data_IF_607732046302
#
_entry.id   IF_607732046302
#
_cell.length_a   1.000
_cell.length_b   1.000
_cell.length_c   1.000
_cell.angle_alpha   90.00
_cell.angle_beta   90.00
_cell.angle_gamma   90.00
#
_symmetry.space_group_name_H-M   'P 1'
#
loop_
_entity.id
_entity.type
_entity.pdbx_description
1 polymer ?
#
# COMPACT_ATOMS: atom_id res chain seq x y z
N UNK A 1 4.54 -18.94 1.45
CA UNK A 1 4.25 -17.85 1.70
C UNK A 1 4.74 -17.80 3.15
N UNK A 2 5.56 -16.65 3.45
CA UNK A 2 5.59 -16.83 4.90
C UNK A 2 4.32 -16.05 5.36
N UNK A 3 3.75 -16.45 6.41
CA UNK A 3 3.12 -15.92 7.66
C UNK A 3 3.01 -14.84 7.77
N UNK A 4 4.21 -14.50 7.63
CA UNK A 4 4.32 -12.91 8.56
C UNK A 4 4.15 -11.64 7.39
N UNK A 5 4.27 -12.44 5.57
CA UNK A 5 3.69 -11.55 4.16
C UNK A 5 2.50 -11.24 4.30
N UNK A 6 1.73 -12.50 4.93
CA UNK A 6 0.48 -12.72 5.36
C UNK A 6 -0.45 -11.24 6.12
N UNK A 7 0.18 -11.54 7.06
CA UNK A 7 -0.54 -10.63 8.30
C UNK A 7 0.13 -9.02 7.92
N UNK A 8 1.40 -8.76 7.35
CA UNK A 8 1.36 -7.49 6.80
C UNK A 8 0.38 -7.39 5.63
N UNK A 9 0.21 -8.01 4.80
CA UNK A 9 -0.73 -7.67 4.02
C UNK A 9 -2.26 -7.51 4.52
N UNK A 10 -2.85 -8.19 5.47
CA UNK A 10 -4.02 -7.91 5.88
C UNK A 10 -4.15 -6.91 7.29
N UNK A 11 -2.90 -6.61 7.73
CA UNK A 11 -2.92 -4.85 8.73
C UNK A 11 -2.83 -3.93 7.38
N UNK A 12 -2.02 -4.05 6.36
CA UNK A 12 -2.54 -3.29 5.37
C UNK A 12 -3.64 -2.72 4.90
N UNK A 13 -4.32 -4.23 4.62
CA UNK A 13 -5.78 -4.22 3.86
C UNK A 13 -7.16 -3.91 4.83
N UNK A 14 -6.80 -4.35 6.17
CA UNK A 14 -7.67 -3.54 7.50
C UNK A 14 -7.98 -2.81 7.67
N UNK A 15 -6.99 -1.24 7.40
CA UNK A 15 -7.08 0.11 6.96
C UNK A 15 -8.84 0.49 5.84
N UNK A 16 -8.41 -0.45 4.84
CA UNK A 16 -9.53 -0.33 3.58
C UNK A 16 -10.44 -1.44 3.95
N UNK A 17 -11.13 -2.20 4.94
CA UNK A 17 -12.09 -2.64 5.61
C UNK A 17 -12.64 -3.67 4.31
N UNK A 18 -11.59 -4.30 3.36
CA UNK A 18 -12.08 -4.41 2.01
C UNK A 18 -11.87 -6.36 2.22
N UNK A 19 -12.62 -6.89 2.87
CA UNK A 19 -12.63 -7.87 2.86
C UNK A 19 -13.77 -8.46 2.01
N UNK A 20 -14.23 -9.76 0.71
CA UNK A 20 -15.08 -10.20 0.21
C UNK A 20 -16.08 -10.43 1.72
N UNK A 21 -17.09 -9.62 1.80
CA UNK A 21 -17.80 -9.40 2.45
C UNK A 21 -19.03 -10.78 2.70
N UNK A 22 -19.79 -11.43 3.30
CA UNK A 22 -20.77 -12.09 3.54
C UNK A 22 -21.65 -10.99 3.07
N UNK A 23 -21.59 -9.54 2.86
CA UNK A 23 -22.56 -9.34 2.02
C UNK A 23 -22.88 -9.05 0.54
N UNK A 24 -21.45 -9.10 0.11
CA UNK A 24 -21.52 -9.27 -1.38
C UNK A 24 -21.72 -10.51 -2.03
N UNK A 25 -21.59 -11.54 -1.13
CA UNK A 25 -21.91 -12.82 -1.49
C UNK A 25 -23.44 -13.19 -1.47
N UNK A 26 -24.48 -12.39 -0.50
CA UNK A 26 -25.56 -11.82 -0.30
C UNK A 26 -26.57 -11.81 -0.98
N UNK A 27 -25.54 -10.42 -1.72
CA UNK A 27 -26.25 -9.91 -2.77
C UNK A 27 -26.26 -10.44 -3.93
N UNK A 28 -25.02 -11.64 -4.98
CA UNK A 28 -24.96 -12.29 -5.70
C UNK A 28 -25.97 -13.73 -5.35
N UNK A 29 -26.07 -14.27 -4.32
CA UNK A 29 -27.32 -15.52 -4.30
C UNK A 29 -28.52 -14.90 -4.34
N UNK A 30 -28.85 -14.03 -3.30
CA UNK A 30 -29.91 -13.45 -3.69
C UNK A 30 -30.52 -12.63 -4.75
N UNK A 31 -29.76 -12.04 -5.71
CA UNK A 31 -29.78 -11.43 -6.87
C UNK A 31 -29.84 -12.87 -7.98
N UNK A 32 -29.55 -14.04 -7.83
CA UNK A 32 -29.34 -14.93 -8.94
C UNK A 32 -30.73 -16.00 -8.44
N UNK A 33 -31.13 -16.08 -7.21
CA UNK A 33 -32.39 -16.59 -6.42
C UNK A 33 -33.46 -15.79 -7.09
N UNK A 34 -33.81 -14.31 -7.33
CA UNK A 34 -34.43 -14.12 -7.87
C UNK A 34 -34.97 -13.81 -9.37
N UNK A 35 -33.42 -13.98 -10.09
CA UNK A 35 -33.75 -14.24 -11.03
C UNK A 35 -33.82 -15.51 -11.42
N UNK A 36 -33.62 -16.65 -11.09
CA UNK A 36 -34.30 -18.38 -11.35
C UNK A 36 -35.68 -17.78 -10.95
N UNK A 37 -36.41 -17.48 -9.85
CA UNK A 37 -37.85 -17.48 -9.66
C UNK A 37 -38.48 -16.71 -10.70
N UNK A 38 -37.98 -15.70 -11.02
CA UNK A 38 -38.43 -14.74 -12.41
C UNK A 38 -38.51 -15.46 -13.57
N UNK A 39 -37.34 -16.23 -13.69
CA UNK A 39 -37.55 -17.60 -14.84
C UNK A 39 -38.31 -18.26 -14.93
N UNK A 40 -38.76 -18.86 -13.56
CA UNK A 40 -39.81 -19.71 -13.56
C UNK A 40 -40.90 -19.13 -13.37
N UNK A 41 -41.33 -17.95 -12.71
CA UNK A 41 -42.72 -17.74 -12.85
C UNK A 41 -43.12 -17.22 -14.69
N UNK A 42 -42.21 -16.94 -15.38
CA UNK A 42 -42.54 -16.34 -16.59
C UNK A 42 -42.34 -17.31 -17.34
N UNK A 43 -41.72 -18.92 -17.57
CA UNK A 43 -42.80 -19.99 -18.05
C UNK A 43 -43.39 -20.48 -17.24
N UNK A 44 -43.71 -20.39 -16.08
CA UNK A 44 -44.68 -20.68 -15.46
C UNK A 44 -45.75 -19.76 -14.86
N UNK A 45 -46.84 -19.04 -14.74
CA UNK A 45 -47.24 -17.56 -14.62
C UNK A 45 -48.49 -18.31 -13.03
N UNK A 46 -48.71 -19.40 -13.12
CA UNK A 46 -49.13 -19.92 -12.13
C UNK A 46 -50.91 -19.17 -12.44
N UNK A 47 -52.01 -18.86 -11.20
CA UNK A 47 -53.21 -18.38 -11.54
C UNK A 47 -53.25 -17.21 -10.49
N UNK A 48 -52.59 -17.00 -9.52
CA UNK A 48 -52.69 -16.02 -8.65
C UNK A 48 -52.57 -14.10 -9.39
N UNK A 49 -52.74 -13.88 -10.67
CA UNK A 49 -53.20 -12.98 -11.27
C UNK A 49 -52.67 -13.57 -13.18
N UNK A 50 -53.36 -12.58 -13.30
CA UNK A 50 -53.67 -12.32 -14.78
C UNK A 50 -52.17 -12.93 -15.73
N UNK A 51 -52.39 -13.92 -16.25
CA UNK A 51 -50.80 -14.40 -16.72
C UNK A 51 -50.12 -13.47 -17.83
N UNK A 52 -50.41 -12.59 -18.27
CA UNK A 52 -49.56 -11.56 -18.65
C UNK A 52 -48.91 -10.29 -17.73
N UNK A 53 -50.03 -9.93 -16.69
CA UNK A 53 -49.23 -9.30 -15.79
C UNK A 53 -48.42 -9.88 -14.68
N UNK A 54 -48.45 -11.36 -14.65
CA UNK A 54 -47.24 -11.83 -13.79
C UNK A 54 -46.00 -12.35 -14.42
N UNK A 55 -46.42 -12.51 -16.21
CA UNK A 55 -44.81 -12.77 -16.55
C UNK A 55 -43.97 -10.97 -17.10
N UNK A 56 -44.82 -9.94 -17.09
CA UNK A 56 -44.53 -8.38 -17.00
C UNK A 56 -43.77 -8.66 -15.45
N UNK A 57 -44.58 -8.79 -14.32
CA UNK A 57 -43.48 -8.65 -12.98
C UNK A 57 -42.39 -10.03 -13.02
N UNK A 58 -42.16 -11.38 -13.79
CA UNK A 58 -41.49 -12.30 -13.29
C UNK A 58 -40.02 -11.28 -14.34
N UNK A 59 -40.50 -11.05 -15.60
CA UNK A 59 -39.65 -9.91 -16.03
C UNK A 59 -38.49 -8.76 -15.54
N UNK A 60 -39.69 -8.47 -14.25
CA UNK A 60 -39.13 -7.17 -13.85
C UNK A 60 -38.22 -7.26 -12.78
N UNK A 61 -38.50 -8.71 -11.96
CA UNK A 61 -37.78 -9.65 -10.93
C UNK A 61 -36.35 -9.91 -11.56
N UNK A 62 -36.62 -10.31 -12.84
CA UNK A 62 -35.21 -11.13 -13.70
C UNK A 62 -34.42 -9.90 -13.78
N UNK A 63 -34.72 -8.58 -14.18
CA UNK A 63 -33.88 -7.54 -14.70
C UNK A 63 -33.66 -7.04 -13.11
N UNK A 64 -34.22 -6.68 -11.94
CA UNK A 64 -33.85 -6.50 -10.65
C UNK A 64 -32.62 -7.75 -10.27
N UNK A 65 -33.15 -8.81 -10.19
CA UNK A 65 -32.25 -9.87 -9.82
C UNK A 65 -31.15 -9.92 -10.75
N UNK A 66 -30.57 -9.84 -12.03
CA UNK A 66 -29.52 -9.76 -12.69
C UNK A 66 -28.22 -8.52 -12.43
N UNK A 67 -29.44 -7.18 -12.22
CA UNK A 67 -28.49 -5.91 -11.64
C UNK A 67 -28.05 -6.22 -9.85
N UNK A 68 -28.92 -6.68 -9.19
CA UNK A 68 -28.27 -6.93 -8.15
C UNK A 68 -26.89 -8.18 -7.99
N UNK A 69 -27.57 -9.26 -8.77
CA UNK A 69 -25.89 -10.23 -9.01
C UNK A 69 -24.70 -9.25 -9.57
N UNK A 70 -25.26 -8.30 -10.49
CA UNK A 70 -24.07 -8.08 -10.90
C UNK A 70 -23.25 -6.93 -10.43
N UNK A 71 -23.65 -6.08 -9.49
CA UNK A 71 -23.66 -5.08 -8.00
C UNK A 71 -22.86 -6.11 -7.68
N UNK A 72 -22.88 -6.92 -7.01
CA UNK A 72 -22.55 -7.71 -6.28
C UNK A 72 -21.01 -8.40 -6.51
N UNK A 73 -21.19 -8.86 -7.77
CA UNK A 73 -20.08 -9.51 -7.91
C UNK A 73 -18.98 -8.05 -8.80
N UNK A 74 -19.35 -7.12 -9.24
CA UNK A 74 -18.61 -6.06 -9.70
C UNK A 74 -17.72 -5.30 -8.25
N UNK A 75 -18.53 -5.53 -7.15
CA UNK A 75 -18.08 -4.83 -5.83
C UNK A 75 -16.91 -5.76 -5.35
N UNK A 76 -17.06 -7.28 -5.30
CA UNK A 76 -16.07 -7.90 -5.30
C UNK A 76 -14.73 -8.33 -5.97
N UNK A 77 -15.26 -8.08 -7.57
CA UNK A 77 -14.09 -7.63 -8.26
C UNK A 77 -12.89 -6.55 -7.99
N UNK A 78 -13.51 -5.51 -7.90
CA UNK A 78 -13.27 -3.96 -7.10
C UNK A 78 -12.27 -4.28 -6.05
N UNK A 79 -12.42 -5.01 -5.07
CA UNK A 79 -12.25 -5.57 -3.82
C UNK A 79 -10.84 -6.46 -3.78
N UNK A 80 -11.21 -7.21 -5.29
CA UNK A 80 -9.99 -8.50 -5.34
C UNK A 80 -8.57 -7.67 -6.03
N UNK A 81 -9.11 -6.95 -7.01
CA UNK A 81 -7.86 -5.88 -7.53
C UNK A 81 -7.12 -5.21 -6.75
N UNK A 82 -7.70 -4.51 -5.96
CA UNK A 82 -7.13 -3.89 -4.94
C UNK A 82 -6.41 -4.88 -3.98
N UNK A 83 -6.48 -5.51 -3.78
CA UNK A 83 -6.15 -6.69 -2.96
C UNK A 83 -4.55 -7.33 -3.75
N UNK A 84 -4.75 -7.54 -5.00
CA UNK A 84 -3.70 -8.19 -5.37
C UNK A 84 -2.50 -6.75 -5.92
N UNK A 85 -3.26 -5.29 -5.93
CA UNK A 85 -2.14 -4.42 -6.00
C UNK A 85 -1.30 -4.24 -4.86
N UNK A 86 -2.40 -4.15 -3.74
CA UNK A 86 -1.53 -4.49 -2.43
C UNK A 86 -0.98 -4.97 -2.02
N UNK A 87 -0.87 -6.73 -2.50
CA UNK A 87 0.06 -7.83 -2.95
C UNK A 87 1.22 -7.37 -3.90
N UNK A 88 1.08 -7.29 -5.12
CA UNK A 88 2.00 -6.75 -6.06
C UNK A 88 3.34 -5.76 -5.17
N UNK A 89 2.73 -4.38 -4.81
CA UNK A 89 3.18 -3.42 -3.89
C UNK A 89 4.26 -4.15 -2.84
N UNK A 90 3.61 -5.29 -2.19
CA UNK A 90 4.21 -5.58 -0.90
C UNK A 90 5.15 -6.70 -1.08
N UNK A 91 5.13 -8.01 -2.39
CA UNK A 91 5.96 -8.01 -3.05
C UNK A 91 7.35 -7.54 -3.57
N UNK A 92 6.74 -6.81 -4.48
CA UNK A 92 7.89 -5.74 -4.75
C UNK A 92 8.56 -4.67 -3.81
N UNK A 93 7.62 -5.04 -2.31
CA UNK A 93 8.68 -4.72 -0.77
C UNK A 93 9.63 -5.54 -0.22
N UNK A 94 9.33 -6.66 -0.94
CA UNK A 94 9.87 -8.07 0.02
C UNK A 94 10.87 -7.73 0.04
N UNK A 95 11.88 -7.50 1.56
CA UNK A 95 12.99 -7.59 2.28
C UNK A 95 13.62 -8.92 1.19
N UNK A 96 13.76 -9.08 0.34
CA UNK A 96 14.85 -10.04 -0.02
C UNK A 96 16.44 -9.15 0.87
N UNK A 97 17.40 -9.75 1.22
CA UNK A 97 18.50 -9.41 1.54
C UNK A 97 19.52 -8.87 0.95
N UNK A 98 19.05 -8.01 0.00
CA UNK A 98 19.63 -7.70 -1.58
C UNK A 98 19.77 -5.97 -1.22
N UNK A 99 20.75 -5.65 -1.60
CA UNK A 99 21.23 -4.13 -1.67
C UNK A 99 19.73 -3.57 -2.36
N UNK A 100 19.55 -2.37 -1.47
CA UNK A 100 18.38 -1.44 -1.85
C UNK A 100 18.86 -0.62 -2.96
N UNK A 101 18.55 -1.14 -4.41
CA UNK A 101 19.08 -0.11 -5.82
C UNK A 101 18.24 1.07 -5.73
N UNK A 102 17.27 1.07 -4.73
CA UNK A 102 16.43 2.41 -4.92
C UNK A 102 16.99 3.37 -4.25
N UNK A 103 17.57 2.85 -2.71
CA UNK A 103 18.17 3.96 -2.19
C UNK A 103 19.58 4.52 -2.41
N UNK A 104 20.37 3.28 -3.21
CA UNK A 104 22.08 3.63 -3.97
C UNK A 104 21.34 4.46 -5.33
N UNK A 105 20.14 4.60 -5.72
CA UNK A 105 20.16 5.36 -6.82
C UNK A 105 19.97 6.96 -6.24
N UNK A 106 18.91 6.93 -5.30
CA UNK A 106 18.57 8.29 -4.96
C UNK A 106 20.06 9.35 -4.48
N UNK A 107 20.60 8.19 -3.28
CA UNK A 107 21.75 8.24 -3.23
C UNK A 107 22.91 9.34 -4.36
N UNK A 108 22.92 8.26 -5.57
CA UNK A 108 23.25 8.71 -6.63
C UNK A 108 23.12 10.22 -7.65
N UNK A 109 21.50 10.51 -7.05
CA UNK A 109 20.98 11.14 -7.72
C UNK A 109 21.07 12.49 -7.11
N UNK A 110 21.00 12.21 -5.60
CA UNK A 110 21.02 13.74 -4.84
C UNK A 110 21.86 13.58 -4.04
N UNK A 111 23.02 13.77 -4.91
CA UNK A 111 24.75 13.97 -3.73
C UNK A 111 24.66 14.87 -2.59
N UNK A 112 24.40 16.08 -3.09
CA UNK A 112 24.41 17.51 -1.95
C UNK A 112 23.17 17.45 -1.08
N UNK A 113 22.27 16.61 -0.97
CA UNK A 113 21.03 16.33 0.12
C UNK A 113 22.09 15.23 0.97
N UNK A 114 22.70 14.27 0.51
CA UNK A 114 23.13 13.52 1.62
C UNK A 114 24.45 14.42 2.48
N UNK A 115 25.10 15.28 1.35
CA UNK A 115 26.65 16.04 2.19
C UNK A 115 25.57 16.82 3.62
N UNK A 116 24.36 17.53 2.96
CA UNK A 116 23.58 17.95 4.35
C UNK A 116 23.50 16.85 5.34
N UNK A 117 23.03 15.49 4.98
CA UNK A 117 22.98 14.82 6.32
C UNK A 117 24.31 14.87 6.75
N UNK A 118 25.69 14.57 6.47
CA UNK A 118 26.67 14.54 6.96
C UNK A 118 26.97 15.57 7.87
N UNK A 119 26.46 17.06 7.13
CA UNK A 119 26.85 18.44 7.75
C UNK A 119 26.27 18.47 8.72
N UNK A 120 24.48 17.73 9.18
CA UNK A 120 24.16 17.82 10.08
C UNK A 120 24.42 16.85 11.35
N UNK A 121 24.97 15.83 11.22
CA UNK A 121 25.89 14.90 11.86
C UNK A 121 26.58 15.21 12.74
N UNK A 122 27.46 15.98 12.23
CA UNK A 122 29.24 16.77 12.64
C UNK A 122 28.43 18.13 13.59
N UNK A 123 27.47 18.82 13.14
CA UNK A 123 26.64 19.90 14.29
C UNK A 123 26.46 19.17 15.58
N UNK A 124 25.68 17.80 15.15
CA UNK A 124 25.29 17.58 16.31
C UNK A 124 26.08 17.23 17.05
N UNK A 125 27.17 16.12 16.46
CA UNK A 125 28.60 16.09 17.10
C UNK A 125 29.39 17.20 17.74
N UNK A 126 29.06 18.36 17.18
CA UNK A 126 29.99 19.00 18.22
C UNK A 126 28.78 20.18 19.32
N UNK A 127 27.58 19.44 19.19
CA UNK A 127 26.70 20.50 20.03
C UNK A 127 27.04 20.22 21.49
N UNK A 128 27.62 19.48 21.96
CA UNK A 128 28.33 19.19 23.36
C UNK A 128 29.98 19.79 23.73
N UNK A 129 30.24 20.33 22.56
CA UNK A 129 31.47 21.25 22.41
C UNK A 129 33.04 19.61 22.09
N UNK A 130 32.31 18.91 22.43
CA UNK A 130 33.71 17.16 22.13
C UNK A 130 33.26 16.92 21.79
N UNK A 131 33.37 16.26 20.11
CA UNK A 131 33.16 14.90 19.53
C UNK A 131 34.54 13.64 20.23
N UNK A 132 33.31 13.07 20.80
CA UNK A 132 34.17 11.70 21.17
C UNK A 132 35.02 10.81 20.15
N UNK A 133 35.56 9.37 20.78
CA UNK A 133 36.05 8.58 19.58
C UNK A 133 35.16 7.81 19.27
N UNK A 134 33.94 7.15 19.69
CA UNK A 134 32.99 6.85 19.02
C UNK A 134 32.40 7.57 18.42
N UNK A 135 31.72 8.82 18.33
CA UNK A 135 31.06 9.59 17.20
C UNK A 135 32.16 9.81 15.96
N UNK A 136 33.27 9.83 16.10
CA UNK A 136 34.55 9.99 15.14
C UNK A 136 34.50 8.34 13.98
N UNK A 137 34.49 7.48 14.86
CA UNK A 137 34.18 6.57 14.42
C UNK A 137 33.08 6.48 13.49
N UNK A 138 32.15 6.87 14.23
CA UNK A 138 30.66 6.48 13.14
C UNK A 138 30.27 7.66 12.05
N UNK A 139 31.13 9.05 12.53
CA UNK A 139 31.26 10.02 11.20
C UNK A 139 32.31 9.39 9.84
N UNK A 140 33.28 8.85 10.15
CA UNK A 140 33.93 7.72 9.36
C UNK A 140 33.45 7.25 8.45
N UNK A 141 32.31 6.32 8.78
CA UNK A 141 31.54 5.11 8.37
C UNK A 141 30.48 6.16 7.74
N UNK A 142 29.94 6.91 7.88
CA UNK A 142 29.40 8.11 6.87
C UNK A 142 29.72 8.21 5.56
N UNK A 143 31.10 9.01 6.03
CA UNK A 143 32.02 9.77 4.95
C UNK A 143 32.49 8.51 4.21
N UNK A 144 33.05 6.68 4.39
CA UNK A 144 33.39 5.78 3.84
C UNK A 144 32.11 5.58 3.13
N UNK A 145 30.91 5.74 3.25
CA UNK A 145 29.59 4.79 2.85
C UNK A 145 29.53 6.03 1.60
N UNK A 146 29.39 7.34 1.65
CA UNK A 146 29.31 8.52 0.92
C UNK A 146 30.25 8.84 -0.08
N UNK A 147 31.33 8.17 0.16
CA UNK A 147 32.54 7.97 -0.96
C UNK A 147 32.69 9.68 -0.68
N UNK A 148 32.89 10.09 0.42
CA UNK A 148 33.25 11.89 0.04
C UNK A 148 34.97 12.03 0.25
N UNK A 149 35.88 13.17 0.12
CA UNK A 149 36.96 13.21 0.02
C UNK A 149 37.13 13.74 1.56
N UNK A 150 38.82 12.86 2.07
CA UNK A 150 39.06 13.23 3.59
C UNK A 150 39.01 15.52 3.53
N UNK A 151 39.61 16.28 2.40
CA UNK A 151 39.69 17.28 2.27
C UNK A 151 37.96 17.66 2.06
N UNK A 152 37.13 17.89 1.50
CA UNK A 152 35.60 17.89 1.82
C UNK A 152 35.08 17.97 3.21
N UNK A 153 35.22 16.75 3.93
CA UNK A 153 34.97 16.44 5.01
C UNK A 153 35.17 17.10 6.04
N UNK A 154 36.96 17.60 5.82
CA UNK A 154 37.59 18.50 7.02
C UNK A 154 37.05 20.22 6.92
N UNK A 155 36.16 20.79 5.38
CA UNK A 155 35.74 22.11 5.31
C UNK A 155 34.09 22.17 6.05
N UNK A 156 33.85 20.56 6.07
CA UNK A 156 32.10 20.53 6.10
C UNK A 156 32.55 20.43 8.03
N UNK A 157 33.56 19.83 8.52
CA UNK A 157 33.52 19.74 10.05
C UNK A 157 34.21 21.46 10.76
N UNK A 158 35.06 22.00 9.94
CA UNK A 158 35.48 23.11 10.12
C UNK A 158 34.41 24.18 9.98
N UNK A 159 33.14 23.61 9.19
CA UNK A 159 32.01 24.85 9.02
C UNK A 159 31.30 24.64 10.09
N UNK A 160 30.66 23.49 10.51
CA UNK A 160 29.91 23.03 12.00
C UNK A 160 30.88 23.64 13.23
N UNK A 161 31.99 23.26 13.16
CA UNK A 161 32.94 23.77 14.72
C UNK A 161 32.40 25.32 14.74
N UNK A 162 32.41 26.02 13.55
CA UNK A 162 32.44 27.71 13.36
C UNK A 162 31.14 28.00 13.60
N UNK A 163 29.95 27.59 12.87
CA UNK A 163 28.50 27.60 13.26
C UNK A 163 28.19 27.73 14.61
N UNK A 164 28.97 26.38 15.58
CA UNK A 164 28.81 26.12 16.94
C UNK A 164 29.35 27.12 18.12
N UNK A 165 30.05 27.99 17.21
CA UNK A 165 31.23 29.17 18.09
C UNK A 165 30.52 30.16 17.83
N UNK A 166 29.92 30.64 17.19
CA UNK A 166 29.25 32.05 16.69
C UNK A 166 27.94 32.27 18.04
N UNK A 167 26.88 30.99 17.57
CA UNK A 167 25.78 30.40 19.24
C UNK A 167 26.37 31.36 20.28
#
# INVERSE_FOLDING_TARGET
>A
MDDNTELLIEQRLSVFSDEPDLNDWFEVMCGAAMAVLGLFHLVEPGELVDPDMMRWFAASVIAAGAVWAGHGLKDMAVKEMRRSTAMMELTSDAPTNSVDHGLIRDVLLNPDAYKDFLTKAYEDAWADGIITEDELEDLKKFQAALGISDEDVESISAKAKKSNSEE
#
